data_IF_066304052965
#
_entry.id   IF_066304052965
#
_cell.length_a   1.000
_cell.length_b   1.000
_cell.length_c   1.000
_cell.angle_alpha   90.00
_cell.angle_beta   90.00
_cell.angle_gamma   90.00
#
_symmetry.space_group_name_H-M   'P 1'
#
loop_
_entity.id
_entity.type
_entity.pdbx_description
1 polymer ?
#
# COMPACT_ATOMS: atom_id res chain seq x y z
N UNK A 1 12.33 -3.70 0.02
CA UNK A 1 13.80 -3.90 0.70
C UNK A 1 14.90 -3.18 0.59
N UNK A 2 15.67 -2.89 -0.13
CA UNK A 2 16.60 -2.12 0.21
C UNK A 2 16.55 -0.65 0.32
N UNK A 3 15.57 0.43 -0.68
CA UNK A 3 15.14 1.69 -0.68
C UNK A 3 15.07 1.91 0.69
N UNK A 4 14.05 1.36 1.23
CA UNK A 4 13.12 2.39 2.15
C UNK A 4 14.59 2.70 3.98
N UNK A 5 15.20 1.25 4.07
CA UNK A 5 16.34 1.05 4.95
C UNK A 5 17.26 2.47 5.06
N UNK A 6 17.65 2.19 3.16
CA UNK A 6 18.54 3.35 2.76
C UNK A 6 18.49 4.40 3.07
N UNK A 7 17.17 4.83 2.48
CA UNK A 7 17.11 6.07 2.16
C UNK A 7 16.61 6.49 3.95
N UNK A 8 16.13 5.82 5.01
CA UNK A 8 15.90 6.40 6.24
C UNK A 8 17.34 6.19 6.44
N UNK A 9 18.37 5.69 6.50
CA UNK A 9 19.64 5.93 7.03
C UNK A 9 20.16 7.18 6.73
N UNK A 10 20.12 7.31 5.46
CA UNK A 10 20.57 8.61 5.26
C UNK A 10 20.06 9.70 5.14
N UNK A 11 18.81 9.92 5.25
CA UNK A 11 18.06 11.02 5.66
C UNK A 11 17.83 11.27 7.46
N UNK A 12 18.51 10.19 8.36
CA UNK A 12 18.59 10.80 9.52
C UNK A 12 20.14 11.50 9.53
N UNK A 13 21.08 11.46 8.99
CA UNK A 13 22.35 11.85 8.68
C UNK A 13 22.47 12.88 8.03
N UNK A 14 21.66 13.59 7.27
CA UNK A 14 21.72 14.86 6.11
C UNK A 14 21.95 15.75 6.57
N UNK A 15 23.18 16.64 6.22
CA UNK A 15 23.55 17.85 6.77
C UNK A 15 23.45 18.87 5.85
N UNK A 16 22.21 18.86 5.06
CA UNK A 16 22.15 19.34 4.07
C UNK A 16 21.17 20.83 4.30
N UNK A 17 21.43 21.97 4.25
CA UNK A 17 21.35 23.61 4.74
C UNK A 17 19.22 23.35 4.13
N UNK A 18 19.24 22.83 3.52
CA UNK A 18 17.46 22.83 3.73
C UNK A 18 16.81 22.17 4.54
N UNK A 19 17.84 21.71 5.51
CA UNK A 19 16.68 20.44 6.42
C UNK A 19 17.32 19.05 6.58
N UNK A 20 17.28 17.78 7.21
CA UNK A 20 17.67 16.66 7.11
C UNK A 20 16.58 16.01 6.07
N UNK A 21 15.32 16.30 5.97
CA UNK A 21 14.41 15.19 5.84
C UNK A 21 13.94 15.86 4.11
N UNK A 22 13.86 17.08 3.87
CA UNK A 22 13.42 17.76 3.27
C UNK A 22 13.95 17.20 1.71
N UNK A 23 15.22 17.31 1.83
CA UNK A 23 15.88 17.04 -0.02
C UNK A 23 15.43 15.89 -0.38
N UNK A 24 14.89 14.63 0.67
CA UNK A 24 14.69 13.09 0.44
C UNK A 24 13.25 13.20 -0.18
N UNK A 25 12.47 14.41 0.57
CA UNK A 25 10.93 14.27 0.55
C UNK A 25 10.80 14.76 -1.31
N UNK A 26 12.01 15.90 -1.49
CA UNK A 26 11.67 16.38 -2.58
C UNK A 26 12.12 15.69 -3.85
N UNK A 27 13.19 14.84 -3.60
CA UNK A 27 13.77 14.01 -4.44
C UNK A 27 12.86 12.93 -4.94
N UNK A 28 12.18 12.28 -3.67
CA UNK A 28 11.50 11.49 -3.81
C UNK A 28 9.95 11.58 -4.58
N UNK A 29 9.34 13.40 -4.69
CA UNK A 29 8.32 14.12 -5.37
C UNK A 29 8.69 13.77 -6.82
N UNK A 30 9.68 14.35 -7.03
CA UNK A 30 10.13 14.59 -8.39
C UNK A 30 10.62 13.26 -9.10
N UNK A 31 10.69 12.40 -8.47
CA UNK A 31 11.21 11.03 -8.95
C UNK A 31 9.67 10.24 -9.57
N UNK A 32 8.95 10.35 -8.77
CA UNK A 32 7.06 10.18 -8.72
C UNK A 32 6.68 10.70 -9.94
N UNK A 33 6.78 12.26 -9.97
CA UNK A 33 7.02 13.18 -11.26
C UNK A 33 7.09 12.44 -12.63
N UNK A 34 8.79 12.26 -12.54
CA UNK A 34 9.27 11.70 -13.54
C UNK A 34 8.56 10.38 -14.04
N UNK A 35 8.35 9.15 -12.85
CA UNK A 35 7.74 8.16 -13.29
C UNK A 35 6.41 8.12 -13.93
N UNK A 36 5.43 8.87 -13.29
CA UNK A 36 4.25 9.06 -13.80
C UNK A 36 4.12 9.56 -15.11
N UNK A 37 5.13 10.68 -15.60
CA UNK A 37 5.45 11.05 -17.48
C UNK A 37 5.60 9.29 -18.29
N UNK A 38 6.98 9.04 -17.79
CA UNK A 38 7.24 7.31 -18.06
C UNK A 38 6.12 6.99 -18.47
N UNK A 39 5.10 6.53 -17.73
CA UNK A 39 4.26 5.13 -17.44
C UNK A 39 2.94 6.23 -18.61
N UNK A 40 2.42 7.18 -18.15
CA UNK A 40 1.24 7.72 -18.81
C UNK A 40 1.47 8.07 -20.38
N UNK A 41 2.74 8.32 -20.62
CA UNK A 41 3.33 8.85 -22.30
C UNK A 41 4.12 7.43 -22.35
N UNK A 42 4.11 6.00 -21.76
CA UNK A 42 4.82 4.58 -22.61
C UNK A 42 4.34 5.13 -24.38
N UNK A 43 2.97 4.96 -24.66
CA UNK A 43 3.00 4.55 -25.76
C UNK A 43 3.34 6.16 -26.90
N UNK A 44 3.51 7.23 -26.46
CA UNK A 44 3.82 8.03 -27.49
C UNK A 44 5.56 8.43 -27.44
N UNK A 45 6.50 7.38 -26.14
CA UNK A 45 7.91 7.77 -26.17
C UNK A 45 8.61 6.28 -26.92
N UNK A 46 7.43 5.61 -27.36
CA UNK A 46 6.97 4.18 -27.80
C UNK A 46 7.30 4.32 -29.14
N UNK A 47 6.45 4.95 -29.57
CA UNK A 47 6.39 6.03 -31.20
C UNK A 47 7.35 6.62 -31.41
N UNK A 48 8.13 7.42 -30.71
CA UNK A 48 8.79 8.11 -31.08
C UNK A 48 10.63 7.60 -30.98
N UNK A 49 10.27 6.68 -30.21
CA UNK A 49 11.49 5.77 -30.30
C UNK A 49 11.94 4.88 -31.26
N UNK A 50 10.63 4.73 -32.37
CA UNK A 50 10.12 4.33 -33.82
C UNK A 50 9.47 2.88 -33.43
N UNK A 51 8.87 2.34 -32.43
CA UNK A 51 7.17 1.90 -32.34
C UNK A 51 6.41 2.09 -33.82
N UNK A 52 5.81 0.91 -34.36
CA UNK A 52 4.65 1.19 -35.45
C UNK A 52 3.60 1.21 -34.54
N UNK A 53 2.72 2.14 -35.27
CA UNK A 53 1.43 2.29 -34.82
C UNK A 53 0.09 1.06 -35.01
N UNK A 54 0.48 0.27 -36.01
CA UNK A 54 -0.24 -0.99 -36.40
C UNK A 54 0.53 -1.95 -35.75
N UNK A 55 1.65 -2.50 -35.08
CA UNK A 55 2.17 -3.78 -34.72
C UNK A 55 1.50 -3.77 -33.39
N UNK A 56 0.97 -4.72 -33.36
CA UNK A 56 0.51 -5.79 -32.29
C UNK A 56 0.86 -5.77 -30.79
N UNK A 57 2.50 -5.46 -30.85
CA UNK A 57 3.32 -5.31 -30.18
C UNK A 57 4.23 -4.40 -29.89
N UNK A 58 3.89 -3.01 -29.08
CA UNK A 58 4.81 -1.64 -29.14
C UNK A 58 6.53 -2.15 -27.60
N UNK A 59 7.28 -3.05 -28.37
CA UNK A 59 8.61 -3.32 -27.42
C UNK A 59 9.00 -1.66 -26.65
N UNK A 60 9.08 -0.78 -27.28
CA UNK A 60 10.06 -0.06 -26.96
C UNK A 60 8.88 1.12 -25.94
N UNK A 61 7.39 1.24 -26.12
CA UNK A 61 6.59 1.59 -25.02
C UNK A 61 6.67 0.43 -24.02
N UNK A 62 6.70 -0.64 -23.77
CA UNK A 62 6.31 -1.53 -22.95
C UNK A 62 7.62 -1.32 -22.43
N UNK A 63 9.09 -0.95 -22.55
CA UNK A 63 10.39 -0.87 -21.95
C UNK A 63 10.70 0.63 -20.90
N UNK A 64 9.59 1.39 -21.78
CA UNK A 64 9.23 2.86 -20.97
C UNK A 64 8.17 2.64 -19.70
N UNK A 65 7.40 1.64 -19.96
CA UNK A 65 6.44 1.34 -19.01
C UNK A 65 7.13 0.63 -17.92
N UNK A 66 7.58 -0.43 -18.12
CA UNK A 66 7.93 -1.03 -17.32
C UNK A 66 9.61 -0.29 -16.51
N UNK A 67 10.56 0.63 -17.33
CA UNK A 67 11.35 1.61 -16.33
C UNK A 67 10.58 2.19 -15.49
N UNK A 68 9.97 3.15 -16.07
CA UNK A 68 8.99 3.90 -14.90
C UNK A 68 8.41 2.84 -13.98
N UNK A 69 7.78 1.75 -13.95
CA UNK A 69 7.04 1.16 -12.66
C UNK A 69 8.07 1.11 -11.99
N UNK A 70 9.63 0.79 -12.06
CA UNK A 70 10.21 0.34 -11.43
C UNK A 70 11.08 1.76 -10.42
N UNK A 71 11.14 3.00 -11.70
CA UNK A 71 11.32 4.28 -10.95
C UNK A 71 10.12 4.41 -9.87
N UNK A 72 8.99 4.11 -10.31
CA UNK A 72 8.05 4.56 -9.32
C UNK A 72 7.80 3.68 -7.77
N UNK A 73 8.41 2.40 -7.77
CA UNK A 73 8.58 1.34 -6.75
C UNK A 73 9.81 2.52 -5.93
N UNK A 74 10.62 2.61 -6.61
CA UNK A 74 11.70 3.43 -5.57
C UNK A 74 11.74 4.50 -5.35
N UNK A 75 10.58 5.18 -6.08
CA UNK A 75 10.45 6.87 -5.53
C UNK A 75 9.35 6.94 -4.43
N UNK A 76 8.54 5.79 -4.80
CA UNK A 76 7.19 5.73 -3.34
C UNK A 76 8.07 5.49 -2.58
N UNK A 77 9.20 4.39 -1.97
CA UNK A 77 9.53 4.34 -1.01
C UNK A 77 10.45 5.27 -0.64
N UNK A 78 11.15 6.22 -1.51
CA UNK A 78 12.16 7.24 -1.44
C UNK A 78 11.02 8.62 -0.39
N UNK A 79 10.10 8.05 -1.00
CA UNK A 79 8.77 9.77 -0.60
C UNK A 79 8.23 9.23 1.15
N UNK A 80 7.86 7.84 1.01
CA UNK A 80 6.77 7.53 2.34
C UNK A 80 7.96 7.18 3.36
N UNK A 81 8.54 6.99 3.40
CA UNK A 81 9.90 6.54 4.38
C UNK A 81 9.97 7.96 5.52
N UNK A 82 10.85 9.13 4.32
CA UNK A 82 11.23 10.18 5.26
C UNK A 82 9.88 11.17 5.77
N UNK A 83 8.43 10.98 4.76
CA UNK A 83 7.44 11.69 5.07
C UNK A 83 7.40 11.15 6.70
N UNK A 84 6.93 9.93 7.17
CA UNK A 84 6.68 9.14 8.14
C UNK A 84 7.87 9.79 9.04
N UNK A 85 8.60 9.32 8.82
CA UNK A 85 9.91 9.79 9.75
C UNK A 85 9.86 11.47 10.57
N UNK A 86 9.30 12.41 9.23
CA UNK A 86 9.28 13.58 9.33
C UNK A 86 7.71 14.12 10.34
N UNK A 87 7.06 13.34 10.15
CA UNK A 87 6.24 13.46 11.11
C UNK A 87 6.24 13.07 12.00
N UNK A 88 7.30 11.47 12.52
CA UNK A 88 7.56 11.48 14.41
C UNK A 88 8.33 12.17 14.50
N UNK A 89 9.05 13.29 13.79
CA UNK A 89 10.18 14.32 14.33
C UNK A 89 9.71 15.31 14.72
N UNK A 90 8.38 15.78 14.06
CA UNK A 90 7.74 17.11 14.20
C UNK A 90 6.89 16.73 15.64
N UNK A 91 6.34 15.19 15.99
CA UNK A 91 5.76 14.99 17.39
C UNK A 91 6.50 15.30 18.59
N UNK A 92 7.90 15.59 18.30
CA UNK A 92 8.62 15.56 19.25
C UNK A 92 8.81 14.35 20.48
N UNK A 93 8.68 13.45 20.07
CA UNK A 93 8.86 12.46 21.36
C UNK A 93 7.30 12.06 21.86
N UNK A 94 6.06 13.01 21.72
CA UNK A 94 5.05 12.85 22.50
C UNK A 94 4.33 11.88 21.42
N UNK A 95 4.26 10.58 22.09
CA UNK A 95 3.45 9.38 21.61
C UNK A 95 2.36 9.17 21.32
N UNK A 96 1.37 10.54 21.83
CA UNK A 96 -0.08 10.95 21.70
C UNK A 96 0.28 11.70 20.16
N UNK A 97 0.74 13.06 19.88
CA UNK A 97 0.93 13.56 18.82
C UNK A 97 1.81 12.75 17.41
N UNK A 98 2.50 11.05 17.97
CA UNK A 98 2.81 10.18 16.78
C UNK A 98 1.58 9.70 16.77
N UNK A 99 0.75 9.23 17.83
CA UNK A 99 -0.59 8.45 17.37
C UNK A 99 -1.37 9.33 16.18
N UNK A 100 -1.62 10.57 17.01
CA UNK A 100 -2.23 11.09 16.10
C UNK A 100 -2.00 11.51 14.37
N UNK A 101 -0.59 11.72 14.49
CA UNK A 101 0.62 12.09 13.06
C UNK A 101 -0.28 11.10 12.14
N UNK A 102 0.16 9.64 12.57
CA UNK A 102 -0.06 8.25 11.95
C UNK A 102 -1.44 7.79 11.45
N UNK A 103 -2.45 8.41 12.16
CA UNK A 103 -4.24 8.36 12.27
C UNK A 103 -4.27 9.43 11.10
N UNK A 104 -3.29 10.63 10.74
CA UNK A 104 -3.94 11.92 9.80
C UNK A 104 -3.47 11.19 8.85
N UNK A 105 -1.96 10.60 8.70
CA UNK A 105 -1.36 10.08 7.42
C UNK A 105 -1.88 9.04 6.95
N UNK A 106 -2.50 7.76 7.55
CA UNK A 106 -3.62 6.58 7.35
C UNK A 106 -4.91 7.50 6.69
N UNK A 107 -5.76 8.59 7.31
CA UNK A 107 -6.34 9.59 6.91
C UNK A 107 -6.25 9.88 5.36
N UNK A 108 -5.20 10.46 5.28
CA UNK A 108 -5.21 11.18 3.75
C UNK A 108 -4.50 10.10 2.60
N UNK A 109 -3.97 8.50 3.17
CA UNK A 109 -3.91 7.62 2.39
C UNK A 109 -5.10 7.16 2.07
N UNK A 110 -6.50 7.03 2.75
CA UNK A 110 -7.41 6.73 2.53
C UNK A 110 -8.30 7.58 1.43
N UNK A 111 -8.07 9.11 1.65
CA UNK A 111 -8.67 9.69 0.49
C UNK A 111 -8.22 9.75 -0.53
N UNK A 112 -6.67 9.67 -0.99
CA UNK A 112 -5.94 9.26 -1.65
C UNK A 112 -6.57 8.14 -2.53
N UNK A 113 -6.30 7.00 -1.87
CA UNK A 113 -7.02 5.74 -2.40
C UNK A 113 -8.55 6.10 -3.10
N UNK A 114 -9.29 6.54 -2.43
CA UNK A 114 -10.66 6.83 -2.82
C UNK A 114 -10.47 8.04 -4.31
N UNK A 115 -9.90 8.92 -4.55
CA UNK A 115 -9.44 9.54 -5.28
C UNK A 115 -8.93 8.44 -6.60
N UNK A 116 -8.07 7.79 -6.24
CA UNK A 116 -7.57 7.23 -7.36
C UNK A 116 -8.63 5.85 -7.70
N UNK A 117 -9.59 5.87 -7.17
CA UNK A 117 -10.23 4.48 -7.89
C UNK A 117 -11.46 5.63 -8.55
N UNK A 118 -11.88 6.21 -7.47
CA UNK A 118 -12.81 7.61 -8.61
C UNK A 118 -12.18 7.91 -9.86
N UNK A 119 -10.88 8.62 -10.12
CA UNK A 119 -9.95 8.94 -11.66
C UNK A 119 -9.91 8.01 -12.47
N UNK A 120 -9.90 6.59 -11.63
CA UNK A 120 -9.81 5.23 -12.39
C UNK A 120 -11.20 4.66 -12.84
N UNK A 121 -12.12 4.91 -12.72
CA UNK A 121 -13.56 4.54 -12.90
C UNK A 121 -14.07 5.57 -13.67
N UNK A 122 -13.46 6.81 -13.99
CA UNK A 122 -14.06 7.61 -14.98
C UNK A 122 -13.61 7.80 -16.16
N UNK A 123 -13.96 7.54 -16.94
CA UNK A 123 -14.27 7.38 -18.53
C UNK A 123 -13.95 8.39 -18.97
N UNK A 124 -14.15 9.43 -18.65
CA UNK A 124 -14.41 11.04 -19.71
C UNK A 124 -13.07 12.07 -19.07
N UNK A 125 -12.51 11.69 -18.46
CA UNK A 125 -11.26 12.34 -17.59
C UNK A 125 -10.62 13.01 -18.63
N UNK A 126 -10.31 12.59 -20.20
CA UNK A 126 -9.45 12.97 -21.30
C UNK A 126 -10.24 14.03 -21.64
N UNK A 127 -11.61 14.31 -21.62
CA UNK A 127 -12.52 15.47 -22.35
C UNK A 127 -11.82 16.40 -21.19
N UNK A 128 -11.67 16.26 -19.89
CA UNK A 128 -11.00 17.78 -19.34
C UNK A 128 -9.50 17.71 -20.01
N UNK A 129 -8.85 17.07 -20.29
CA UNK A 129 -7.37 17.36 -20.83
C UNK A 129 -7.19 17.31 -22.25
N UNK A 130 -7.81 17.62 -22.93
CA UNK A 130 -7.97 17.13 -24.22
C UNK A 130 -6.31 16.84 -25.23
N UNK A 131 -5.64 17.88 -24.46
CA UNK A 131 -3.87 17.23 -24.85
C UNK A 131 -3.61 16.13 -24.94
N UNK A 132 -4.09 15.15 -24.11
CA UNK A 132 -3.89 13.53 -24.02
C UNK A 132 -4.24 13.07 -24.91
N UNK A 133 -4.97 13.09 -25.25
CA UNK A 133 -5.58 12.36 -26.72
C UNK A 133 -4.39 12.82 -28.10
N UNK A 134 -3.47 11.39 -28.18
CA UNK A 134 -2.77 11.55 -29.17
C UNK A 134 -2.62 10.54 -30.19
N UNK A 135 -2.26 10.30 -31.49
CA UNK A 135 -2.35 9.42 -32.38
C UNK A 135 -1.86 7.89 -32.34
N UNK A 136 -1.03 8.14 -31.03
CA UNK A 136 -0.84 6.95 -30.40
C UNK A 136 -1.48 5.94 -29.05
N UNK A 137 -2.10 7.11 -28.66
CA UNK A 137 -3.12 6.59 -27.54
C UNK A 137 -4.47 6.85 -27.64
N UNK A 138 -5.13 5.62 -27.02
CA UNK A 138 -6.68 5.68 -27.24
C UNK A 138 -7.07 6.30 -26.18
N UNK A 139 -8.11 5.99 -26.31
CA UNK A 139 -9.54 6.96 -25.12
C UNK A 139 -8.74 6.09 -23.90
N UNK A 140 -8.66 5.08 -23.26
CA UNK A 140 -8.36 4.57 -22.31
C UNK A 140 -6.74 4.57 -21.55
N UNK A 141 -5.46 5.15 -22.56
CA UNK A 141 -4.45 5.64 -22.53
C UNK A 141 -4.64 6.99 -21.92
N UNK A 142 -5.54 7.80 -22.97
CA UNK A 142 -5.49 8.71 -22.57
C UNK A 142 -6.41 9.35 -21.24
N UNK A 143 -7.24 8.71 -20.33
CA UNK A 143 -7.68 8.64 -19.57
C UNK A 143 -6.88 8.55 -18.13
N UNK A 144 -5.62 7.63 -18.45
CA UNK A 144 -4.54 7.06 -17.36
C UNK A 144 -3.85 8.42 -17.66
N UNK A 145 -3.52 9.20 -19.23
CA UNK A 145 -2.70 10.47 -18.89
C UNK A 145 -3.13 11.43 -18.07
N UNK A 146 -4.73 11.23 -17.89
CA UNK A 146 -5.06 12.68 -17.10
C UNK A 146 -4.84 12.68 -15.66
N UNK A 147 -5.23 11.10 -15.65
CA UNK A 147 -5.07 11.02 -14.13
C UNK A 147 -3.93 10.92 -13.48
N UNK A 148 -2.41 10.84 -14.38
CA UNK A 148 -1.02 10.73 -14.35
C UNK A 148 -0.83 11.91 -13.77
N UNK A 149 -1.34 12.66 -14.64
CA UNK A 149 -1.17 14.36 -14.80
C UNK A 149 -2.07 15.52 -13.60
N UNK A 150 -2.75 15.00 -13.45
CA UNK A 150 -3.60 15.50 -12.34
C UNK A 150 -2.83 15.15 -10.93
N UNK A 151 -2.64 13.77 -10.80
CA UNK A 151 -1.84 13.14 -9.49
C UNK A 151 -0.23 14.02 -9.30
N UNK A 152 0.21 14.14 -10.39
CA UNK A 152 1.64 14.99 -10.76
C UNK A 152 1.94 16.31 -9.66
N UNK A 153 0.46 16.93 -10.91
CA UNK A 153 0.52 18.73 -10.01
C UNK A 153 -0.11 18.72 -8.53
N UNK A 154 -1.01 18.11 -8.54
CA UNK A 154 -1.09 17.61 -6.55
C UNK A 154 -0.13 17.17 -5.89
N UNK A 155 0.74 16.34 -6.70
CA UNK A 155 2.10 15.89 -5.57
C UNK A 155 3.16 16.87 -5.57
N UNK A 156 3.14 17.43 -6.43
CA UNK A 156 4.25 18.73 -7.08
C UNK A 156 3.39 19.92 -5.65
N UNK A 157 2.71 20.32 -5.72
CA UNK A 157 2.26 21.35 -5.01
C UNK A 157 1.74 21.03 -3.67
N UNK A 158 1.28 20.17 -3.41
CA UNK A 158 1.51 19.72 -1.83
C UNK A 158 2.86 19.31 -1.44
N UNK A 159 3.70 19.03 -2.05
CA UNK A 159 5.02 19.12 -1.50
C UNK A 159 5.76 19.81 -1.44
N UNK A 160 5.66 20.97 -2.18
CA UNK A 160 6.23 22.39 -2.33
C UNK A 160 5.90 23.16 -0.90
N UNK A 161 4.18 23.09 -1.23
CA UNK A 161 3.78 23.80 0.15
C UNK A 161 4.44 23.27 1.72
N UNK A 162 4.47 22.15 1.78
CA UNK A 162 4.32 21.26 3.06
C UNK A 162 6.27 21.55 2.95
N UNK A 163 6.88 21.49 2.36
CA UNK A 163 8.33 22.18 2.05
C UNK A 163 8.61 23.23 2.44
N UNK A 164 8.14 24.41 1.97
CA UNK A 164 8.42 26.04 2.12
C UNK A 164 7.48 26.07 3.86
N UNK A 165 6.37 25.07 4.61
CA UNK A 165 5.80 25.77 5.55
C UNK A 165 6.37 25.03 6.53
N UNK A 166 7.03 23.96 6.50
CA UNK A 166 7.26 22.95 7.84
C UNK A 166 9.01 23.05 7.85
N UNK A 167 8.90 23.23 9.30
CA UNK A 167 10.31 23.74 9.60
C UNK A 167 11.20 22.56 9.49
N UNK A 168 12.18 22.18 9.48
CA UNK A 168 12.63 21.31 9.51
C UNK A 168 14.76 21.59 9.61
N UNK A 169 14.80 20.61 10.84
CA UNK A 169 16.38 21.09 11.11
C UNK A 169 17.04 20.26 11.00
N UNK A 170 18.46 20.71 10.86
CA UNK A 170 19.39 20.23 10.09
C UNK A 170 20.03 19.81 11.37
N UNK A 171 20.82 18.22 10.86
CA UNK A 171 21.67 17.24 11.68
C UNK A 171 22.55 18.05 11.53
N UNK A 172 23.16 17.95 12.96
CA UNK A 172 24.90 18.35 12.97
C UNK A 172 25.31 16.99 13.58
N UNK A 173 26.25 16.35 13.54
CA UNK A 173 27.20 15.15 14.05
C UNK A 173 27.33 15.50 15.73
N UNK A 174 27.12 15.23 16.46
CA UNK A 174 27.80 15.45 17.92
C UNK A 174 29.01 14.91 18.02
N UNK A 175 29.80 15.78 18.49
CA UNK A 175 31.37 15.60 18.74
C UNK A 175 31.63 14.62 19.31
N UNK A 176 31.68 13.44 18.96
CA UNK A 176 32.12 12.40 19.25
C UNK A 176 33.92 11.67 18.84
N UNK A 177 34.24 11.82 20.23
CA UNK A 177 36.00 11.68 20.29
C UNK A 177 36.03 10.07 19.02
N UNK A 178 37.34 10.57 18.42
CA UNK A 178 37.38 10.13 17.29
C UNK A 178 38.03 7.97 17.48
N UNK A 179 36.68 7.64 17.26
CA UNK A 179 36.51 6.63 16.54
C UNK A 179 36.47 6.32 15.00
N UNK A 180 37.78 5.82 14.21
CA UNK A 180 38.32 5.69 13.30
C UNK A 180 37.68 4.66 12.31
N UNK A 181 36.53 4.02 12.77
CA UNK A 181 35.87 3.01 12.00
C UNK A 181 34.60 3.20 11.52
N UNK A 182 34.51 4.13 10.64
CA UNK A 182 33.50 3.96 9.67
C UNK A 182 32.70 2.56 9.28
N UNK A 183 31.61 2.22 9.77
CA UNK A 183 30.89 0.97 10.03
C UNK A 183 30.41 1.26 8.74
N UNK A 184 30.60 0.12 7.95
CA UNK A 184 29.82 -0.21 5.89
C UNK A 184 28.64 0.32 6.83
N UNK A 185 27.37 0.58 5.09
CA UNK A 185 26.06 0.93 5.67
C UNK A 185 25.77 -0.47 5.91
N UNK A 186 25.83 -1.28 5.96
CA UNK A 186 25.29 -2.79 5.92
C UNK A 186 25.57 -3.23 7.27
N UNK A 187 26.96 -2.79 7.47
CA UNK A 187 26.87 -3.15 9.11
C UNK A 187 26.42 -2.09 10.15
N UNK A 188 26.13 -0.97 10.11
CA UNK A 188 25.22 -0.12 10.49
C UNK A 188 23.90 -0.87 10.42
N UNK A 189 23.27 -1.35 9.02
CA UNK A 189 22.10 -2.04 9.42
C UNK A 189 21.84 -3.23 10.19
N UNK A 190 22.69 -4.42 9.91
CA UNK A 190 22.62 -5.54 10.69
C UNK A 190 23.25 -5.61 12.11
N UNK A 191 24.09 -4.39 12.86
CA UNK A 191 24.39 -3.43 14.38
C UNK A 191 23.29 -3.12 15.09
N UNK A 192 22.30 -2.26 13.97
CA UNK A 192 20.82 -1.58 14.66
C UNK A 192 19.38 -3.25 14.72
N UNK A 193 19.99 -4.02 13.72
CA UNK A 193 18.73 -5.52 13.82
C UNK A 193 19.89 -6.26 15.26
N UNK A 194 20.62 -6.08 15.51
CA UNK A 194 21.33 -6.92 16.86
C UNK A 194 20.91 -6.31 18.19
N UNK A 195 20.96 -4.55 18.09
CA UNK A 195 20.83 -4.02 18.84
C UNK A 195 19.12 -3.70 19.41
N UNK A 196 18.54 -3.63 17.97
CA UNK A 196 17.16 -3.42 18.65
C UNK A 196 16.57 -3.72 19.94
N UNK A 197 15.38 -3.30 20.79
CA UNK A 197 15.31 -3.57 21.80
C UNK A 197 13.91 -4.66 21.68
N UNK A 198 13.72 -5.31 22.61
CA UNK A 198 12.62 -6.31 22.88
C UNK A 198 11.23 -5.85 21.94
N UNK A 199 10.78 -4.83 22.45
CA UNK A 199 9.55 -4.45 21.96
C UNK A 199 9.41 -4.03 20.04
N UNK A 200 10.63 -3.46 19.82
CA UNK A 200 10.58 -3.37 18.03
C UNK A 200 10.56 -5.00 17.71
N UNK A 201 11.34 -5.61 18.01
CA UNK A 201 11.48 -7.42 17.46
C UNK A 201 9.96 -7.59 17.84
N UNK A 202 9.39 -7.72 18.55
CA UNK A 202 7.95 -8.25 18.67
C UNK A 202 7.04 -7.09 17.99
N UNK A 203 7.21 -5.89 18.18
CA UNK A 203 6.33 -5.34 16.48
C UNK A 203 6.52 -5.85 15.19
N UNK A 204 7.91 -6.06 15.01
CA UNK A 204 8.25 -6.71 13.59
C UNK A 204 7.51 -7.94 13.25
N UNK A 205 7.40 -8.91 14.58
CA UNK A 205 6.87 -10.15 13.94
C UNK A 205 5.40 -10.03 13.94
N UNK A 206 4.92 -9.02 14.81
CA UNK A 206 3.24 -8.73 14.72
C UNK A 206 2.90 -8.35 13.13
N UNK A 207 3.56 -7.10 12.86
CA UNK A 207 3.87 -6.22 11.81
C UNK A 207 3.71 -7.75 10.67
N UNK A 208 4.55 -8.53 10.32
CA UNK A 208 4.85 -9.14 9.63
C UNK A 208 3.51 -10.39 9.64
N UNK A 209 3.37 -10.83 10.19
CA UNK A 209 1.88 -12.24 9.97
C UNK A 209 1.19 -11.24 10.02
N UNK A 210 0.72 -9.75 10.09
CA UNK A 210 -0.36 -9.46 10.04
C UNK A 210 -0.28 -8.97 8.30
N UNK A 211 1.12 -9.23 7.50
CA UNK A 211 1.36 -8.52 5.81
C UNK A 211 1.12 -9.92 5.25
N UNK A 212 1.43 -11.17 6.16
CA UNK A 212 0.98 -12.47 5.66
C UNK A 212 -0.69 -12.58 5.45
N UNK A 213 -1.41 -11.90 6.21
CA UNK A 213 -2.83 -12.10 5.94
C UNK A 213 -3.35 -11.34 5.43
N UNK A 214 -2.94 -10.24 5.16
CA UNK A 214 -3.40 -8.96 4.08
C UNK A 214 -3.00 -9.18 2.41
N UNK A 215 -1.76 -9.82 2.22
CA UNK A 215 -1.52 -9.66 1.21
C UNK A 215 -2.53 -10.83 0.10
N UNK A 216 -2.79 -11.68 0.26
CA UNK A 216 -3.70 -12.64 -0.65
C UNK A 216 -4.91 -11.94 -0.45
N UNK A 217 -5.41 -10.99 -0.04
CA UNK A 217 -6.63 -9.85 -0.19
C UNK A 217 -6.21 -9.10 -1.09
N UNK A 218 -4.95 -8.47 -1.24
CA UNK A 218 -4.43 -7.28 -1.81
C UNK A 218 -4.01 -7.49 -3.19
N UNK A 219 -3.62 -9.11 -3.27
CA UNK A 219 -3.05 -9.16 -4.56
C UNK A 219 -4.40 -9.88 -5.56
N UNK A 220 -5.44 -10.60 -5.08
CA UNK A 220 -6.57 -10.91 -5.49
C UNK A 220 -8.11 -10.65 -5.66
N UNK A 221 -8.20 -9.32 -4.74
CA UNK A 221 -9.33 -9.26 -4.11
C UNK A 221 -10.66 -9.01 -5.89
N UNK A 222 -9.89 -8.05 -6.57
CA UNK A 222 -11.01 -7.68 -7.43
C UNK A 222 -11.09 -9.09 -8.36
N UNK A 223 -9.66 -9.73 -9.08
CA UNK A 223 -9.89 -10.80 -9.28
C UNK A 223 -10.93 -12.17 -8.79
N UNK A 224 -10.94 -12.38 -7.31
CA UNK A 224 -12.07 -12.92 -6.66
C UNK A 224 -13.52 -12.65 -6.72
N UNK A 225 -13.49 -10.98 -6.95
CA UNK A 225 -14.96 -10.51 -7.41
C UNK A 225 -15.03 -10.95 -8.68
N UNK A 226 -14.15 -10.58 -9.94
CA UNK A 226 -14.37 -11.11 -11.47
C UNK A 226 -15.17 -13.09 -11.25
N UNK A 227 -13.85 -13.07 -10.30
CA UNK A 227 -13.26 -15.03 -11.24
C UNK A 227 -14.65 -15.85 -10.31
N UNK A 228 -14.48 -15.19 -8.74
CA UNK A 228 -15.11 -16.16 -7.85
C UNK A 228 -16.57 -15.73 -7.72
N UNK A 229 -16.91 -14.46 -7.73
CA UNK A 229 -18.26 -14.04 -7.35
C UNK A 229 -18.92 -14.11 -8.48
N UNK A 230 -18.28 -13.56 -9.61
CA UNK A 230 -19.29 -13.47 -10.90
C UNK A 230 -18.99 -14.13 -11.97
N UNK A 231 -18.25 -15.40 -11.64
CA UNK A 231 -18.33 -16.63 -12.32
C UNK A 231 -17.90 -16.10 -14.13
N UNK A 232 -16.92 -14.82 -14.18
CA UNK A 232 -15.83 -14.77 -14.95
C UNK A 232 -14.91 -15.58 -15.77
N UNK A 233 -14.17 -15.33 -16.22
CA UNK A 233 -12.49 -16.03 -16.84
C UNK A 233 -12.32 -14.79 -18.19
N UNK A 234 -11.45 -14.21 -17.38
CA UNK A 234 -10.28 -12.87 -18.48
C UNK A 234 -10.01 -13.45 -19.95
N UNK A 235 -9.26 -15.23 -19.83
CA UNK A 235 -9.11 -15.58 -20.55
C UNK A 235 -9.86 -16.43 -21.54
N UNK A 236 -11.27 -16.26 -20.97
CA UNK A 236 -12.38 -17.47 -21.47
C UNK A 236 -13.00 -16.47 -22.83
N UNK A 237 -14.49 -16.93 -22.82
CA UNK A 237 -15.33 -16.54 -24.20
C UNK A 237 -15.55 -15.45 -23.84
N UNK A 238 -16.52 -14.23 -24.65
CA UNK A 238 -16.55 -12.87 -24.91
C UNK A 238 -17.45 -12.88 -23.16
N UNK A 239 -18.39 -13.55 -23.23
CA UNK A 239 -19.00 -13.76 -22.44
C UNK A 239 -18.64 -13.94 -21.05
N UNK A 240 -17.96 -14.69 -20.87
CA UNK A 240 -16.86 -14.62 -19.28
C UNK A 240 -16.27 -13.76 -19.47
N UNK A 241 -15.63 -13.05 -19.92
CA UNK A 241 -14.44 -11.57 -19.80
C UNK A 241 -15.43 -10.37 -19.54
N UNK A 242 -16.65 -10.48 -20.33
CA UNK A 242 -17.59 -9.78 -19.44
C UNK A 242 -18.10 -9.35 -18.27
N UNK A 243 -18.53 -10.90 -17.69
CA UNK A 243 -18.85 -11.11 -16.39
C UNK A 243 -17.17 -10.63 -15.52
N UNK A 244 -15.65 -10.98 -15.78
CA UNK A 244 -14.75 -10.73 -15.58
C UNK A 244 -15.03 -9.23 -15.21
N UNK A 245 -15.15 -8.17 -15.99
CA UNK A 245 -14.85 -7.29 -16.56
C UNK A 245 -15.88 -6.64 -15.56
N UNK A 246 -17.25 -6.93 -15.58
CA UNK A 246 -18.07 -6.66 -14.75
C UNK A 246 -17.94 -6.80 -13.14
N UNK A 247 -17.29 -8.04 -13.02
CA UNK A 247 -17.13 -8.31 -11.44
C UNK A 247 -15.71 -7.15 -11.03
N UNK A 248 -14.90 -7.20 -11.83
CA UNK A 248 -13.78 -6.49 -11.34
C UNK A 248 -14.41 -4.91 -11.30
N UNK A 249 -14.99 -4.42 -11.72
CA UNK A 249 -15.60 -3.05 -11.64
C UNK A 249 -16.25 -2.84 -10.61
N UNK A 250 -17.05 -4.26 -9.95
CA UNK A 250 -17.95 -3.84 -8.50
C UNK A 250 -16.76 -4.03 -7.43
N UNK A 251 -15.41 -4.59 -7.78
CA UNK A 251 -14.40 -4.96 -6.92
C UNK A 251 -13.48 -3.45 -6.51
N UNK A 252 -14.04 -3.27 -7.58
CA UNK A 252 -13.11 -1.42 -7.48
C UNK A 252 -13.73 -0.68 -6.47
N UNK A 253 -15.38 -0.70 -6.83
CA UNK A 253 -16.46 0.23 -5.88
C UNK A 253 -16.09 -0.25 -4.81
N UNK A 254 -16.27 -1.99 -4.24
CA UNK A 254 -15.59 -2.25 -3.12
C UNK A 254 -14.26 -1.93 -2.39
N UNK A 255 -13.84 -2.14 -3.30
CA UNK A 255 -12.23 -1.09 -2.67
C UNK A 255 -12.51 0.62 -2.31
N UNK A 256 -12.98 1.36 -2.70
CA UNK A 256 -13.48 2.47 -2.62
C UNK A 256 -14.79 2.81 -1.41
N UNK A 257 -14.99 2.22 -1.01
CA UNK A 257 -15.84 1.84 0.11
C UNK A 257 -15.31 1.57 1.73
N UNK A 258 -14.39 0.43 1.25
CA UNK A 258 -12.98 -0.09 1.97
C UNK A 258 -12.49 1.21 1.98
N UNK A 259 -11.72 1.96 1.17
CA UNK A 259 -10.82 3.14 1.30
C UNK A 259 -11.94 4.32 2.51
N UNK A 260 -13.09 4.42 2.28
CA UNK A 260 -14.03 5.43 2.49
C UNK A 260 -14.07 5.00 4.27
N UNK A 261 -14.38 3.21 4.77
CA UNK A 261 -14.18 2.75 6.06
C UNK A 261 -12.96 3.14 6.59
N UNK A 262 -11.89 2.93 5.90
CA UNK A 262 -10.54 3.02 6.05
C UNK A 262 -10.22 4.66 7.01
N UNK A 263 -10.72 5.17 6.01
CA UNK A 263 -10.68 6.97 5.91
C UNK A 263 -11.35 7.44 7.75
N UNK A 264 -12.77 7.00 7.84
CA UNK A 264 -13.47 7.69 9.06
C UNK A 264 -12.84 6.81 10.37
N UNK A 265 -12.29 5.25 10.33
CA UNK A 265 -11.61 4.51 11.07
C UNK A 265 -10.16 5.36 11.07
N UNK A 266 -9.70 5.79 10.52
CA UNK A 266 -8.59 6.33 11.08
C UNK A 266 -8.87 7.45 11.83
N UNK A 267 -9.22 8.24 11.83
CA UNK A 267 -9.70 8.87 12.30
C UNK A 267 -10.06 8.75 14.02
N UNK A 268 -10.87 7.96 13.89
CA UNK A 268 -11.27 7.89 15.66
C UNK A 268 -10.46 6.53 16.14
N UNK A 269 -9.12 6.30 15.16
CA UNK A 269 -8.36 5.10 15.72
C UNK A 269 -8.09 5.46 17.39
N UNK A 270 -7.40 6.85 17.40
CA UNK A 270 -7.03 7.23 18.37
C UNK A 270 -7.71 7.24 19.97
N UNK A 271 -9.30 7.79 19.72
CA UNK A 271 -10.54 7.47 20.97
C UNK A 271 -10.93 5.91 20.89
N UNK A 272 -10.58 5.58 19.91
CA UNK A 272 -11.38 3.90 20.17
C UNK A 272 -10.03 3.01 20.94
N UNK A 273 -8.84 3.32 20.65
CA UNK A 273 -7.56 2.59 20.83
C UNK A 273 -7.93 3.09 22.39
N UNK A 274 -8.38 4.16 22.94
CA UNK A 274 -7.99 4.78 24.64
C UNK A 274 -9.05 3.96 24.93
N UNK A 275 -10.58 3.90 24.28
CA UNK A 275 -11.75 3.29 25.21
C UNK A 275 -11.50 1.86 25.15
N UNK A 276 -10.73 1.25 24.14
CA UNK A 276 -10.62 -0.04 24.38
C UNK A 276 -9.00 -0.71 25.27
N UNK A 277 -9.07 0.02 26.26
CA UNK A 277 -7.64 -0.04 26.90
C UNK A 277 -6.60 -0.42 25.54
N UNK A 278 -6.09 0.62 25.13
CA UNK A 278 -4.51 0.41 24.59
C UNK A 278 -4.54 0.49 22.94
N UNK A 279 -4.06 0.49 22.24
CA UNK A 279 -3.49 0.19 20.99
C UNK A 279 -3.26 -0.82 20.78
N UNK A 280 -2.59 -1.97 21.35
CA UNK A 280 -2.44 -3.40 21.54
C UNK A 280 -3.75 -4.38 21.30
N UNK A 281 -4.74 -3.56 22.00
CA UNK A 281 -6.06 -4.55 21.91
C UNK A 281 -6.95 -4.21 21.25
N UNK A 282 -6.98 -3.04 20.64
CA UNK A 282 -7.44 -2.63 19.16
C UNK A 282 -6.63 -3.07 18.01
N UNK A 283 -5.58 -3.66 17.92
CA UNK A 283 -4.41 -4.04 16.58
C UNK A 283 -5.37 -5.36 17.24
N UNK A 284 -5.19 -6.18 17.83
CA UNK A 284 -5.51 -8.02 18.51
C UNK A 284 -6.80 -8.04 17.71
N UNK A 285 -7.95 -6.97 18.32
CA UNK A 285 -9.12 -7.46 18.41
C UNK A 285 -9.38 -7.22 16.47
N UNK A 286 -8.91 -5.73 15.82
CA UNK A 286 -9.33 -6.13 13.87
C UNK A 286 -8.46 -6.93 13.77
N UNK A 287 -7.49 -7.52 14.17
CA UNK A 287 -6.96 -8.94 13.74
C UNK A 287 -7.62 -10.17 13.52
N UNK A 288 -8.64 -10.07 14.64
CA UNK A 288 -9.96 -11.10 14.27
C UNK A 288 -10.88 -10.81 13.43
N UNK A 289 -10.77 -9.69 13.09
CA UNK A 289 -12.35 -8.89 12.26
C UNK A 289 -11.32 -9.37 10.80
N UNK A 290 -10.17 -9.09 11.21
CA UNK A 290 -9.86 -9.77 9.55
C UNK A 290 -9.39 -11.10 9.10
N UNK A 291 -9.60 -11.76 10.36
CA UNK A 291 -9.47 -13.41 10.34
C UNK A 291 -10.99 -13.43 10.03
N UNK A 292 -12.70 -12.98 10.42
CA UNK A 292 -13.25 -13.23 9.93
C UNK A 292 -13.98 -12.82 8.47
N UNK A 293 -13.43 -11.76 8.10
CA UNK A 293 -13.72 -11.16 6.85
C UNK A 293 -12.95 -12.17 5.68
N UNK A 294 -11.94 -12.31 5.54
CA UNK A 294 -10.99 -13.66 4.95
C UNK A 294 -11.91 -14.91 5.02
N UNK A 295 -12.28 -15.02 5.68
CA UNK A 295 -13.09 -16.31 6.32
C UNK A 295 -14.57 -16.64 5.42
N UNK A 296 -15.52 -14.75 5.87
CA UNK A 296 -16.61 -15.04 5.11
C UNK A 296 -16.70 -14.77 3.51
N UNK A 297 -15.13 -14.26 3.28
CA UNK A 297 -15.00 -14.15 2.08
C UNK A 297 -15.62 -15.73 1.17
N UNK A 298 -14.71 -16.84 2.37
CA UNK A 298 -14.72 -18.30 1.19
C UNK A 298 -15.97 -19.11 1.48
N UNK A 299 -16.91 -18.15 2.33
CA UNK A 299 -18.72 -18.17 2.55
C UNK A 299 -19.14 -18.15 1.49
N UNK A 300 -18.80 -16.52 0.96
CA UNK A 300 -19.62 -15.57 -0.55
C UNK A 300 -19.23 -16.73 -1.42
N UNK A 301 -18.17 -17.08 -2.25
CA UNK A 301 -17.74 -17.56 -3.17
C UNK A 301 -18.12 -18.81 -3.33
N UNK A 302 -19.03 -19.61 -2.28
CA UNK A 302 -19.41 -20.95 -2.33
C UNK A 302 -21.07 -20.82 -2.48
N UNK A 303 -20.96 -19.96 -1.57
CA UNK A 303 -22.73 -19.11 -1.86
C UNK A 303 -23.08 -18.96 -3.53
N UNK A 304 -21.93 -17.91 -4.01
CA UNK A 304 -21.68 -17.63 -5.55
C UNK A 304 -21.87 -18.66 -6.41
N UNK A 305 -20.97 -19.89 -6.10
CA UNK A 305 -20.77 -20.89 -7.03
C UNK A 305 -22.57 -21.58 -7.12
N UNK A 306 -22.86 -22.52 -5.58
CA UNK A 306 -24.25 -22.87 -5.52
C UNK A 306 -25.20 -21.98 -6.45
N UNK A 307 -25.30 -20.48 -6.59
CA UNK A 307 -26.41 -20.29 -6.86
C UNK A 307 -26.40 -20.17 -8.54
N UNK A 308 -24.85 -20.42 -9.22
CA UNK A 308 -24.67 -20.49 -10.27
C UNK A 308 -24.69 -22.08 -10.84
N UNK A 309 -24.85 -23.09 -9.96
CA UNK A 309 -24.72 -24.28 -10.26
C UNK A 309 -26.63 -24.50 -10.19
N UNK A 310 -27.81 -23.88 -9.72
CA UNK A 310 -29.05 -23.58 -9.96
C UNK A 310 -29.52 -23.26 -10.85
N UNK A 311 -28.93 -21.19 -10.91
CA UNK A 311 -29.93 -20.33 -11.73
C UNK A 311 -29.04 -20.34 -13.36
N UNK A 312 -27.90 -21.32 -13.36
CA UNK A 312 -26.68 -21.42 -14.69
C UNK A 312 -25.21 -20.90 -14.69
N UNK A 313 -24.70 -21.31 -16.01
CA UNK A 313 -23.20 -21.02 -15.60
C UNK A 313 -23.02 -19.73 -15.21
N UNK A 314 -23.64 -19.11 -16.49
CA UNK A 314 -23.31 -17.49 -16.97
C UNK A 314 -24.03 -16.92 -15.83
N UNK A 315 -25.08 -17.18 -14.86
CA UNK A 315 -25.53 -16.50 -13.57
C UNK A 315 -24.94 -15.54 -13.18
N UNK A 316 -25.16 -14.09 -13.05
CA UNK A 316 -24.66 -13.27 -12.07
C UNK A 316 -24.59 -13.25 -10.67
N UNK A 317 -24.13 -13.11 -9.73
CA UNK A 317 -24.48 -13.20 -7.87
C UNK A 317 -25.85 -12.51 -8.01
N UNK A 318 -26.49 -13.00 -7.21
CA UNK A 318 -27.49 -12.50 -6.17
C UNK A 318 -27.53 -11.13 -5.73
N UNK A 319 -28.31 -10.09 -5.46
CA UNK A 319 -28.38 -8.91 -4.64
C UNK A 319 -27.90 -9.32 -3.59
N UNK A 320 -28.05 -10.52 -2.43
CA UNK A 320 -27.55 -10.86 -1.50
C UNK A 320 -26.05 -10.82 -1.56
N UNK A 321 -26.04 -11.79 -2.47
CA UNK A 321 -24.32 -12.38 -2.37
C UNK A 321 -23.48 -10.82 -3.02
N UNK A 322 -23.84 -10.51 -4.05
CA UNK A 322 -23.21 -8.80 -4.17
C UNK A 322 -23.05 -7.95 -2.95
N UNK A 323 -24.00 -7.56 -2.38
CA UNK A 323 -24.40 -6.83 -1.00
C UNK A 323 -22.93 -7.73 0.27
N UNK A 324 -23.56 -8.74 0.16
CA UNK A 324 -22.43 -9.35 0.82
C UNK A 324 -20.94 -9.31 0.96
N UNK A 325 -20.40 -9.62 -0.46
CA UNK A 325 -18.85 -8.98 -1.03
C UNK A 325 -18.97 -7.80 -0.96
N UNK A 326 -19.57 -6.64 -1.19
CA UNK A 326 -19.48 -5.45 -0.94
C UNK A 326 -19.12 -5.02 0.67
N UNK A 327 -20.15 -5.81 1.65
CA UNK A 327 -19.82 -5.46 2.84
C UNK A 327 -18.54 -5.72 3.57
N UNK A 328 -18.02 -7.03 3.21
CA UNK A 328 -16.91 -7.37 3.64
C UNK A 328 -16.08 -6.48 2.93
N UNK A 329 -15.60 -5.79 1.47
CA UNK A 329 -14.87 -4.86 1.49
C UNK A 329 -14.93 -4.09 2.30
N UNK A 330 -16.15 -2.80 2.46
CA UNK A 330 -16.10 -2.12 3.26
C UNK A 330 -15.32 -2.46 4.86
N UNK A 331 -15.98 -3.27 5.42
CA UNK A 331 -15.46 -4.03 6.49
C UNK A 331 -13.86 -4.09 6.87
N UNK A 332 -13.43 -4.96 5.86
CA UNK A 332 -11.86 -4.74 6.19
C UNK A 332 -10.90 -3.46 5.71
N UNK A 333 -11.74 -2.54 5.56
CA UNK A 333 -11.34 -0.93 5.78
C UNK A 333 -10.78 -0.44 7.41
N UNK A 334 -11.79 -1.23 7.76
CA UNK A 334 -11.30 -1.22 9.48
C UNK A 334 -10.01 -1.68 10.20
N UNK A 335 -9.63 -3.39 9.95
CA UNK A 335 -8.35 -2.91 9.98
C UNK A 335 -7.36 -3.00 8.84
N UNK A 336 -7.48 -2.33 8.38
CA UNK A 336 -6.57 -1.68 7.15
C UNK A 336 -6.49 -0.50 7.95
N UNK A 337 -7.05 0.29 8.79
CA UNK A 337 -6.59 1.89 9.17
C UNK A 337 -5.94 1.41 10.37
N UNK A 338 -6.12 0.45 11.02
CA UNK A 338 -5.25 -0.28 12.08
C UNK A 338 -3.54 -0.11 11.89
N UNK A 339 -3.65 -1.46 10.32
CA UNK A 339 -2.42 -1.84 9.93
C UNK A 339 -1.43 -0.46 9.56
N UNK A 340 -2.19 0.81 8.65
CA UNK A 340 -1.45 1.87 8.14
C UNK A 340 -1.23 2.54 9.15
N UNK A 341 -1.83 2.70 10.44
CA UNK A 341 -1.50 3.86 11.73
C UNK A 341 -0.93 3.00 12.57
N UNK A 342 -1.17 1.71 13.25
CA UNK A 342 -0.11 1.65 14.72
C UNK A 342 1.29 0.90 14.74
N UNK A 343 1.36 0.14 13.88
CA UNK A 343 2.65 -0.47 13.40
C UNK A 343 3.43 0.55 13.25
N UNK A 344 3.24 1.70 12.46
CA UNK A 344 4.36 2.99 12.14
C UNK A 344 4.49 3.74 13.65
N UNK A 345 3.49 4.23 14.28
CA UNK A 345 3.08 4.86 15.40
C UNK A 345 4.16 3.95 16.11
N UNK A 346 4.09 2.88 16.53
CA UNK A 346 4.70 2.36 17.69
C UNK A 346 5.67 1.74 17.23
N UNK A 347 6.07 1.76 15.87
CA UNK A 347 8.50 1.52 15.82
C UNK A 347 8.40 3.00 16.04
N UNK A 348 7.88 4.51 15.72
CA UNK A 348 8.52 5.92 16.02
C UNK A 348 8.39 6.03 17.29
N UNK A 349 7.54 5.51 18.26
CA UNK A 349 7.65 5.99 19.42
C UNK A 349 8.93 4.99 20.33
N UNK A 350 9.08 4.04 19.78
CA UNK A 350 10.09 2.65 20.48
C UNK A 350 11.55 3.46 19.98
N UNK A 351 11.35 4.05 18.93
CA UNK A 351 13.08 4.62 17.97
C UNK A 351 12.73 6.06 18.77
N UNK A 352 11.98 6.84 19.07
CA UNK A 352 12.62 7.75 20.05
C UNK A 352 12.82 7.75 21.45
N UNK A 353 12.34 6.52 22.18
CA UNK A 353 12.91 6.30 23.08
C UNK A 353 14.61 6.15 23.29
N UNK A 354 14.59 4.96 22.21
CA UNK A 354 15.86 4.35 22.23
C UNK A 354 16.84 4.79 21.27
N UNK A 355 16.65 5.97 20.95
CA UNK A 355 17.79 6.50 20.27
C UNK A 355 18.44 6.34 19.16
N UNK A 356 17.48 5.40 18.38
CA UNK A 356 17.58 4.73 17.26
C UNK A 356 17.21 5.85 15.87
N UNK A 357 17.60 6.13 14.68
CA UNK A 357 17.54 7.10 13.90
C UNK A 357 15.95 6.84 13.54
N UNK A 358 15.12 7.55 13.41
CA UNK A 358 13.38 7.19 12.99
C UNK A 358 13.71 6.73 11.27
N UNK A 359 13.79 7.53 10.63
CA UNK A 359 14.06 6.64 9.64
C UNK A 359 14.57 5.09 9.01
N UNK A 360 15.79 4.89 9.92
CA UNK A 360 16.15 3.90 10.08
C UNK A 360 15.37 2.99 10.64
N UNK A 361 14.64 2.85 11.73
CA UNK A 361 14.04 2.20 12.44
C UNK A 361 12.17 2.12 11.61
N UNK A 362 11.95 2.94 11.01
CA UNK A 362 10.73 3.19 10.01
C UNK A 362 10.87 1.86 8.98
N UNK A 363 12.51 2.18 8.55
CA UNK A 363 12.92 1.38 7.21
C UNK A 363 12.88 -0.25 7.20
N UNK A 364 13.22 -0.31 8.68
CA UNK A 364 13.48 -1.96 8.90
C UNK A 364 11.86 -2.37 9.31
N UNK A 365 11.03 -1.38 10.08
CA UNK A 365 9.85 -2.04 10.10
C UNK A 365 8.85 -2.37 8.56
N UNK A 366 9.52 -1.76 7.41
CA UNK A 366 9.09 -1.77 6.17
C UNK A 366 9.54 -3.50 5.50
N UNK A 367 10.73 -3.70 6.08
CA UNK A 367 10.80 -5.25 5.93
C UNK A 367 10.11 -6.42 6.53
N UNK A 368 9.74 -5.83 7.72
CA UNK A 368 8.61 -7.12 8.50
C UNK A 368 7.39 -6.52 7.03
N UNK A 369 7.23 -5.88 5.85
CA UNK A 369 6.12 -5.67 5.38
C UNK A 369 6.51 -6.38 3.84
N UNK A 370 7.80 -5.87 3.31
CA UNK A 370 7.86 -6.58 2.18
C UNK A 370 8.47 -8.34 2.13
N UNK A 371 8.83 -8.50 2.98
CA UNK A 371 9.42 -10.30 3.01
C UNK A 371 8.29 -10.69 3.05
N UNK A 372 7.06 -10.69 4.12
CA UNK A 372 6.17 -11.36 4.37
C UNK A 372 5.02 -11.18 2.59
N UNK A 373 5.35 -10.26 1.60
CA UNK A 373 4.72 -9.63 0.52
C UNK A 373 5.10 -10.87 -0.44
N UNK A 374 6.91 -10.90 -0.40
CA UNK A 374 7.22 -11.59 -1.84
C UNK A 374 7.03 -13.19 -1.47
N UNK A 375 7.53 -13.53 -0.09
CA UNK A 375 7.12 -14.75 0.40
C UNK A 375 5.50 -15.43 -0.45
N UNK A 376 4.42 -14.60 0.19
CA UNK A 376 3.10 -14.74 -0.29
C UNK A 376 2.73 -14.55 -1.68
N UNK A 377 3.52 -13.63 -2.46
CA UNK A 377 3.87 -13.84 -3.89
C UNK A 377 4.40 -15.00 -4.46
N UNK A 378 5.06 -15.26 -4.58
CA UNK A 378 5.74 -16.73 -5.02
C UNK A 378 5.42 -17.99 -4.42
N UNK A 379 4.87 -17.58 -3.03
CA UNK A 379 3.95 -19.38 -2.73
C UNK A 379 2.51 -19.08 -3.24
N UNK A 380 1.48 -17.82 -3.55
CA UNK A 380 -0.01 -18.10 -3.79
C UNK A 380 0.25 -18.90 -4.90
N UNK A 381 0.71 -19.08 -6.03
CA UNK A 381 0.42 -19.54 -7.36
C UNK A 381 0.38 -20.80 -7.04
N UNK A 382 1.89 -22.03 -6.68
CA UNK A 382 2.10 -23.03 -6.40
C UNK A 382 0.98 -23.42 -5.71
N UNK A 383 0.47 -22.79 -4.00
CA UNK A 383 0.17 -22.66 -3.43
C UNK A 383 -1.39 -23.24 -3.83
N UNK A 384 -2.26 -22.31 -4.42
CA UNK A 384 -3.95 -22.29 -4.96
C UNK A 384 -3.59 -23.72 -5.87
N UNK A 385 -2.56 -23.89 -6.63
CA UNK A 385 -2.68 -24.97 -7.88
C UNK A 385 -2.73 -26.87 -6.88
N UNK A 386 -2.58 -26.32 -5.71
CA UNK A 386 -2.44 -27.55 -4.81
C UNK A 386 -4.11 -27.94 -4.23
N UNK A 387 -4.65 -27.08 -4.31
CA UNK A 387 -6.55 -27.10 -3.86
C UNK A 387 -7.24 -26.74 -4.91
N UNK A 388 -7.02 -26.89 -6.20
CA UNK A 388 -7.83 -26.97 -7.27
C UNK A 388 -7.85 -25.26 -7.77
N UNK A 389 -6.91 -24.70 -7.73
CA UNK A 389 -7.10 -23.20 -8.45
C UNK A 389 -7.86 -22.33 -7.86
N UNK A 390 -8.03 -20.90 -7.77
CA UNK A 390 -8.43 -19.80 -7.98
C UNK A 390 -7.96 -19.11 -6.44
N UNK A 391 -9.04 -18.20 -5.51
CA UNK A 391 -8.42 -17.40 -4.68
C UNK A 391 -8.25 -17.79 -3.39
N UNK A 392 -9.54 -18.58 -3.00
CA UNK A 392 -9.78 -19.39 -1.86
C UNK A 392 -8.57 -19.85 -0.78
N UNK A 393 -7.41 -20.47 -1.07
CA UNK A 393 -6.55 -21.02 -0.68
C UNK A 393 -6.04 -20.22 0.19
N UNK A 394 -5.04 -18.67 -0.36
CA UNK A 394 -5.08 -17.69 -0.31
C UNK A 394 -6.00 -16.98 0.96
N UNK A 395 -6.70 -16.94 0.96
CA UNK A 395 -8.07 -16.39 1.91
C UNK A 395 -7.94 -16.79 2.96
N UNK A 396 -8.15 -18.37 2.93
CA UNK A 396 -7.99 -18.99 4.22
C UNK A 396 -6.48 -19.27 5.17
N UNK A 397 -5.46 -19.43 4.07
CA UNK A 397 -3.93 -19.24 4.96
C UNK A 397 -4.47 -17.25 5.48
N UNK A 398 -4.41 -16.50 5.15
CA UNK A 398 -4.60 -14.89 5.74
C UNK A 398 -5.70 -14.97 6.52
N UNK A 399 -6.97 -15.53 6.96
CA UNK A 399 -7.38 -15.95 7.75
C UNK A 399 -6.91 -16.56 9.54
N UNK A 400 -6.04 -17.66 8.71
CA UNK A 400 -5.36 -18.10 10.08
C UNK A 400 -3.97 -17.27 10.36
N UNK A 401 -3.64 -16.61 9.54
CA UNK A 401 -2.57 -15.57 9.66
C UNK A 401 -2.96 -14.40 10.28
N UNK A 402 -4.38 -14.08 10.22
CA UNK A 402 -4.63 -12.75 11.03
C UNK A 402 -4.81 -13.23 12.26
N UNK A 403 -5.43 -13.95 12.98
CA UNK A 403 -5.74 -14.87 14.20
C UNK A 403 -5.10 -15.19 14.77
N UNK A 404 -3.54 -15.60 14.11
CA UNK A 404 -2.45 -15.75 14.68
C UNK A 404 -1.28 -14.24 15.36
N UNK A 405 -1.84 -13.43 14.48
CA UNK A 405 -1.48 -12.41 14.29
C UNK A 405 -2.30 -11.39 15.41
N UNK A 406 -3.52 -11.71 15.51
CA UNK A 406 -4.18 -11.16 17.04
C UNK A 406 -3.83 -11.52 17.80
N UNK A 407 -3.48 -12.66 18.21
CA UNK A 407 -3.11 -13.37 19.41
C UNK A 407 -2.19 -13.23 20.14
N UNK A 408 -0.91 -13.25 18.84
CA UNK A 408 0.49 -12.84 19.16
C UNK A 408 0.51 -11.21 19.34
N UNK A 409 -0.55 -10.32 18.78
CA UNK A 409 -0.80 -8.64 19.63
C UNK A 409 -1.21 -8.77 20.69
N UNK A 410 -2.09 -9.24 21.20
CA UNK A 410 -2.59 -9.48 22.49
C UNK A 410 -1.37 -10.27 23.31
N UNK A 411 -0.70 -10.55 23.37
CA UNK A 411 0.14 -11.59 24.11
C UNK A 411 1.40 -10.51 24.17
N UNK A 412 2.40 -10.38 23.60
CA UNK A 412 3.52 -9.95 22.79
C UNK A 412 3.73 -8.31 22.94
N UNK A 413 2.71 -7.47 22.43
CA UNK A 413 3.13 -5.98 22.33
C UNK A 413 3.39 -5.47 23.53
N UNK A 414 3.60 -4.35 24.07
CA UNK A 414 4.11 -3.93 25.14
C UNK A 414 2.16 -2.66 25.16
#
# INVERSE_FOLDING_TARGET
MLVQPTVGYYSDRCTSRFGRRRPFIASGAVLVAVAGLLIGYAADLGKLAGDKLDEAVKVRAIWFFALGFWILDVANNTLQGPCRAFLADLAAGDARKTRTANAFFSFFMAVGNVLGYAAGSYTNLHEMFPFTMTKACDVYCANLKSCFFLSIVLLLLLTVVSLCYVKDKQWSPEEKEDSDVKIPFFGEIFGAFKVMERPMWMLIIVTALNWIAWFPFLLFDTDWMGREVYGGDSGGTEITKKLYNQGVHVGALGLMLNAIVLGFMSLGVEWISRKMGGAKRLWGVVNFVLAACLAMMVLVTKLAIDHRRTAGEFAGPTAGIRAGALTLFALLGIPLAVTFSIPFALASIISSSSGAGQGLSLGVLNLAIVIPQMVVSLGSGPFDSWFGGGNLPGFVVGAIAAAISGVVALTVLP
#
